data_IF_107835940300
#
_entry.id   IF_107835940300
#
_cell.length_a   1.000
_cell.length_b   1.000
_cell.length_c   1.000
_cell.angle_alpha   90.00
_cell.angle_beta   90.00
_cell.angle_gamma   90.00
#
_symmetry.space_group_name_H-M   'P 1'
#
loop_
_entity.id
_entity.type
_entity.pdbx_description
1 polymer ?
#
# COMPACT_ATOMS: atom_id res chain seq x y z
N UNK A 1 9.73 -32.01 4.26
CA UNK A 1 8.54 -31.13 4.32
C UNK A 1 9.43 -30.07 4.26
N UNK A 2 8.44 -29.20 2.80
CA UNK A 2 9.36 -28.06 2.73
C UNK A 2 8.31 -26.75 3.41
N UNK A 3 9.06 -26.51 4.13
CA UNK A 3 8.66 -25.17 4.85
C UNK A 3 8.58 -24.05 3.72
N UNK A 4 7.55 -23.22 3.28
CA UNK A 4 7.11 -22.44 2.20
C UNK A 4 7.61 -21.20 2.79
N UNK A 5 9.39 -21.16 3.45
CA UNK A 5 9.69 -19.92 4.28
C UNK A 5 9.27 -18.56 3.50
N UNK A 6 8.71 -17.41 4.20
CA UNK A 6 8.70 -16.29 4.01
C UNK A 6 9.75 -15.83 4.71
N UNK A 7 10.66 -14.76 4.05
CA UNK A 7 11.59 -14.28 4.51
C UNK A 7 11.04 -12.48 5.32
N UNK A 8 11.12 -12.24 6.22
CA UNK A 8 10.58 -10.87 6.52
C UNK A 8 11.91 -10.07 6.89
N UNK A 9 12.14 -8.80 6.10
CA UNK A 9 12.87 -7.99 7.19
C UNK A 9 12.27 -6.33 7.56
N UNK A 10 13.01 -6.29 8.87
CA UNK A 10 12.33 -5.42 9.79
C UNK A 10 12.72 -4.51 9.99
N UNK A 11 12.78 -2.99 10.37
CA UNK A 11 13.54 -1.74 10.18
C UNK A 11 12.30 -1.02 11.27
N UNK A 12 13.39 -0.67 12.15
CA UNK A 12 12.39 -0.09 13.39
C UNK A 12 10.92 -0.90 14.28
N UNK A 13 10.93 -2.17 13.92
CA UNK A 13 9.99 -3.00 13.89
C UNK A 13 8.51 -2.73 12.82
N UNK A 14 9.02 -1.92 12.06
CA UNK A 14 8.03 -2.21 10.88
C UNK A 14 8.54 -2.82 9.42
N UNK A 15 8.14 -3.95 9.01
CA UNK A 15 8.55 -4.76 7.81
C UNK A 15 8.66 -4.02 6.05
N UNK A 16 9.76 -3.47 6.62
CA UNK A 16 10.10 -3.00 4.70
C UNK A 16 10.41 -4.21 3.76
N UNK A 17 10.94 -5.45 3.99
CA UNK A 17 10.25 -6.09 2.59
C UNK A 17 10.01 -7.68 3.11
N UNK A 18 9.14 -8.14 1.98
CA UNK A 18 9.11 -9.53 2.04
C UNK A 18 9.52 -10.40 1.11
N UNK A 19 9.84 -11.37 1.17
CA UNK A 19 10.35 -12.47 0.05
C UNK A 19 9.97 -13.91 0.16
N UNK A 20 8.80 -14.15 -0.73
CA UNK A 20 7.78 -15.02 -0.91
C UNK A 20 9.15 -16.33 -1.02
N UNK A 21 8.52 -17.78 -1.10
CA UNK A 21 9.03 -19.23 -1.15
C UNK A 21 9.71 -19.28 -2.40
N UNK A 22 9.41 -18.32 -3.70
CA UNK A 22 9.51 -18.40 -4.62
C UNK A 22 10.59 -17.56 -5.16
N UNK A 23 11.12 -16.73 -4.20
CA UNK A 23 12.10 -15.56 -4.20
C UNK A 23 11.51 -14.42 -4.66
N UNK A 24 10.35 -14.22 -4.21
CA UNK A 24 9.98 -12.65 -5.28
C UNK A 24 9.67 -11.88 -3.93
N UNK A 25 10.51 -10.69 -4.05
CA UNK A 25 10.73 -9.57 -3.13
C UNK A 25 9.57 -8.61 -3.10
N UNK A 26 9.01 -7.95 -2.15
CA UNK A 26 7.80 -7.27 -2.01
C UNK A 26 8.41 -6.45 -0.77
N UNK A 27 8.76 -5.19 -1.26
CA UNK A 27 9.20 -3.80 -0.26
C UNK A 27 8.04 -3.00 -0.01
N UNK A 28 8.49 -2.49 1.00
CA UNK A 28 7.06 -1.48 2.07
C UNK A 28 7.70 -0.18 2.23
N UNK A 29 7.92 1.07 1.60
CA UNK A 29 8.31 2.11 2.66
C UNK A 29 6.52 2.87 3.54
N UNK A 30 7.42 3.05 4.28
CA UNK A 30 6.47 3.81 5.05
C UNK A 30 6.37 5.45 5.23
N UNK A 31 5.04 6.05 5.32
CA UNK A 31 5.58 7.70 5.90
C UNK A 31 6.07 7.96 7.67
N UNK A 32 5.91 9.21 7.88
CA UNK A 32 6.42 9.63 9.44
C UNK A 32 5.61 8.97 10.15
N UNK A 33 4.39 8.52 9.89
CA UNK A 33 3.09 8.38 10.71
C UNK A 33 3.03 6.84 10.96
N UNK A 34 4.31 6.24 10.43
CA UNK A 34 4.35 4.63 9.89
C UNK A 34 3.05 3.93 9.51
N UNK A 35 2.14 4.59 8.20
CA UNK A 35 1.60 3.89 7.50
C UNK A 35 2.20 3.82 6.42
N UNK A 36 2.09 2.52 5.50
CA UNK A 36 2.60 2.49 4.28
C UNK A 36 2.59 3.27 3.11
N UNK A 37 3.08 4.10 2.50
CA UNK A 37 3.11 5.11 2.11
C UNK A 37 3.32 4.54 0.43
N UNK A 38 4.35 3.31 -0.07
CA UNK A 38 4.51 2.73 -1.23
C UNK A 38 4.61 1.00 -1.00
N UNK A 39 3.93 0.65 -1.95
CA UNK A 39 4.63 -1.07 -1.88
C UNK A 39 5.04 -0.99 -3.43
N UNK A 40 6.45 -1.98 -3.41
CA UNK A 40 7.32 -2.34 -4.39
C UNK A 40 6.79 -3.64 -4.72
N UNK A 41 6.38 -4.04 -5.65
CA UNK A 41 6.13 -5.52 -6.22
C UNK A 41 7.41 -5.96 -7.15
N UNK A 42 7.44 -7.62 -6.93
CA UNK A 42 8.53 -8.15 -7.60
C UNK A 42 8.84 -7.96 -8.90
N UNK A 43 8.08 -7.49 -9.31
CA UNK A 43 7.99 -6.99 -11.09
C UNK A 43 8.37 -5.53 -11.24
N UNK A 44 8.99 -5.18 -10.31
CA UNK A 44 9.44 -3.47 -10.31
C UNK A 44 7.76 -2.58 -9.87
N UNK A 45 6.94 -3.51 -10.01
CA UNK A 45 5.70 -2.69 -10.47
C UNK A 45 5.16 -1.52 -9.01
N UNK A 46 4.79 -0.61 -8.66
CA UNK A 46 4.74 0.00 -7.30
C UNK A 46 2.97 0.82 -7.31
N UNK A 47 2.59 0.16 -5.88
CA UNK A 47 1.65 1.04 -5.50
C UNK A 47 1.79 2.57 -4.90
N UNK A 48 1.49 3.25 -4.34
CA UNK A 48 1.62 4.68 -3.48
C UNK A 48 0.26 4.69 -2.62
N UNK A 49 0.64 5.24 -1.66
CA UNK A 49 -0.95 5.84 -0.54
C UNK A 49 -0.55 7.04 0.10
N UNK A 50 -1.64 7.20 -0.20
CA UNK A 50 -2.16 8.73 0.35
C UNK A 50 -3.14 8.79 2.23
N UNK A 51 -2.58 9.59 2.82
CA UNK A 51 -3.51 9.46 3.91
C UNK A 51 -3.49 10.92 4.69
N UNK A 52 -4.87 10.70 5.50
CA UNK A 52 -4.66 12.51 5.56
C UNK A 52 -4.52 12.61 7.25
N UNK A 53 -4.81 13.19 8.11
CA UNK A 53 -4.05 13.52 9.73
C UNK A 53 -4.75 12.24 10.36
N UNK A 54 -5.63 11.78 9.91
CA UNK A 54 -6.35 10.83 10.86
C UNK A 54 -5.93 9.63 10.57
N UNK A 55 -5.20 9.56 9.40
CA UNK A 55 -4.20 7.96 9.24
C UNK A 55 -5.40 7.61 8.38
N UNK A 56 -6.64 7.91 7.36
CA UNK A 56 -7.45 7.22 6.41
C UNK A 56 -7.25 7.58 5.19
N UNK A 57 -6.73 6.27 4.53
CA UNK A 57 -6.22 6.86 2.96
C UNK A 57 -7.15 7.34 2.30
N UNK A 58 -6.91 8.52 1.40
CA UNK A 58 -7.66 9.28 0.72
C UNK A 58 -7.12 8.98 -0.57
N UNK A 59 -6.34 8.40 -0.86
CA UNK A 59 -5.56 8.26 -2.31
C UNK A 59 -4.58 7.14 -2.56
N UNK A 60 -4.95 6.19 -3.38
CA UNK A 60 -4.12 5.17 -3.84
C UNK A 60 -3.79 5.36 -5.03
N UNK A 61 -2.77 5.37 -5.89
CA UNK A 61 -1.94 5.09 -6.96
C UNK A 61 -1.33 3.57 -7.48
N UNK A 62 -2.24 3.08 -8.52
CA UNK A 62 -1.58 1.76 -9.07
C UNK A 62 -0.11 2.14 -9.41
N UNK A 63 0.24 0.86 -9.93
CA UNK A 63 1.65 0.53 -11.36
C UNK A 63 1.13 1.32 -12.32
N UNK A 64 -0.19 1.41 -13.02
CA UNK A 64 -0.61 1.78 -14.20
C UNK A 64 -0.62 3.51 -13.87
N UNK A 65 -0.08 4.06 -12.90
CA UNK A 65 -0.78 5.22 -12.88
C UNK A 65 -2.19 5.82 -12.61
N UNK A 66 -2.88 4.68 -12.62
CA UNK A 66 -4.55 4.74 -11.70
C UNK A 66 -4.66 5.75 -10.50
N UNK A 67 -5.60 6.31 -10.63
CA UNK A 67 -5.44 7.08 -9.26
C UNK A 67 -7.08 6.62 -8.89
N UNK A 68 -7.31 6.27 -7.09
CA UNK A 68 -8.56 6.37 -6.58
C UNK A 68 -8.39 7.07 -6.04
N UNK A 69 -9.49 8.11 -5.56
CA UNK A 69 -9.57 8.75 -4.59
C UNK A 69 -10.95 8.78 -3.34
N UNK A 70 -10.62 9.33 -2.33
CA UNK A 70 -11.18 8.36 -1.02
C UNK A 70 -12.06 10.03 -0.14
N UNK A 71 -12.86 9.68 0.51
CA UNK A 71 -13.63 11.07 1.27
C UNK A 71 -14.19 10.14 2.25
N UNK A 72 -13.69 11.09 3.38
CA UNK A 72 -14.43 10.60 4.49
C UNK A 72 -15.48 11.88 5.44
N UNK A 73 -16.60 11.27 6.02
CA UNK A 73 -17.40 11.91 6.63
C UNK A 73 -15.97 12.65 8.08
N UNK A 74 -16.50 13.52 8.97
CA UNK A 74 -16.17 13.79 9.86
C UNK A 74 -16.50 12.48 11.38
N UNK A 75 -17.58 11.70 10.93
CA UNK A 75 -17.31 10.51 11.91
C UNK A 75 -16.48 9.42 11.34
N UNK A 76 -15.59 9.57 10.21
CA UNK A 76 -14.80 8.46 9.37
C UNK A 76 -15.60 7.70 8.89
N UNK A 77 -16.55 7.66 8.13
CA UNK A 77 -17.63 7.03 7.37
C UNK A 77 -16.95 7.62 5.63
N UNK A 78 -16.86 6.68 4.72
CA UNK A 78 -16.80 6.74 3.68
C UNK A 78 -17.51 7.45 2.70
N UNK A 79 -17.72 8.61 2.27
CA UNK A 79 -18.56 9.12 1.19
C UNK A 79 -18.09 9.32 0.26
N UNK A 80 -17.04 9.26 -0.24
CA UNK A 80 -16.30 9.02 -1.93
C UNK A 80 -15.76 8.30 -2.44
N UNK A 81 -15.75 7.56 -3.56
CA UNK A 81 -14.80 6.62 -3.70
C UNK A 81 -14.75 6.82 -5.40
N UNK A 82 -13.84 7.67 -5.85
CA UNK A 82 -13.78 7.69 -7.36
C UNK A 82 -12.89 6.93 -7.88
N UNK A 83 -12.85 6.06 -8.80
CA UNK A 83 -12.12 5.16 -9.85
C UNK A 83 -11.79 6.11 -11.03
N UNK A 84 -10.27 6.39 -11.15
CA UNK A 84 -9.80 7.24 -12.48
C UNK A 84 -10.21 5.95 -13.48
N UNK A 85 -11.54 5.45 -13.69
CA UNK A 85 -11.29 4.58 -14.81
C UNK A 85 -12.93 5.11 -15.10
N UNK A 86 -13.37 6.07 -16.22
CA UNK A 86 -14.58 6.71 -16.12
C UNK A 86 -15.71 5.97 -16.10
N UNK A 87 -16.07 5.17 -16.03
CA UNK A 87 -17.37 4.04 -16.17
C UNK A 87 -17.94 4.09 -14.67
N UNK A 88 -18.88 4.78 -14.95
CA UNK A 88 -20.64 4.71 -14.37
C UNK A 88 -21.07 3.62 -15.16
#
# INVERSE_FOLDING_TARGET
MSGNITESEWDYGQRVAQTDALGRETRYDYNSFGYISKVTLPDDSTYRYEYDKAGQLIKETDFTSRTLEYAYDPAGQLTYRTQADGHV
#
